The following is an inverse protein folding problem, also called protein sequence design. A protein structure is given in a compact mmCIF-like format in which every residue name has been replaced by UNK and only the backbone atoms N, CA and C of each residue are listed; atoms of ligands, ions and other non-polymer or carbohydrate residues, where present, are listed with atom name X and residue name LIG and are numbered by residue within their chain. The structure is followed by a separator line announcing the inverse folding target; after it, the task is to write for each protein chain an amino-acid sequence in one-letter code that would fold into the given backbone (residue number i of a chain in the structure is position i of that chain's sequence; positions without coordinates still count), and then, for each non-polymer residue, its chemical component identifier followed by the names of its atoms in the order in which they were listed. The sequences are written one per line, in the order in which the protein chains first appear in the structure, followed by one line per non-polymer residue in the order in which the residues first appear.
data_IF_345322729909
#
_entry.id   IF_345322729909
#
_cell.length_a   1.000
_cell.length_b   1.000
_cell.length_c   1.000
_cell.angle_alpha   90.00
_cell.angle_beta   90.00
_cell.angle_gamma   90.00
#
_symmetry.space_group_name_H-M   'P 1'
#
loop_
_entity.id
_entity.type
_entity.pdbx_description
1 polymer ?
#
# COMPACT_ATOMS: atom_id res chain seq x y z
N UNK A 1 -3.18 17.44 22.52
CA UNK A 1 -4.26 16.61 22.52
C UNK A 1 -3.80 15.42 23.53
N UNK A 2 -4.98 15.18 24.25
CA UNK A 2 -4.39 13.82 25.39
C UNK A 2 -4.98 12.69 24.45
N UNK A 3 -4.69 12.11 23.33
CA UNK A 3 -4.20 10.74 22.79
C UNK A 3 -3.21 10.54 21.73
N UNK A 4 -1.76 10.96 21.96
CA UNK A 4 -0.84 10.45 21.48
C UNK A 4 -0.94 9.27 21.63
N UNK A 5 -1.35 8.55 19.90
CA UNK A 5 -1.02 7.05 19.19
C UNK A 5 0.12 6.10 19.81
N UNK A 6 -0.46 5.73 21.39
CA UNK A 6 0.73 4.71 22.12
C UNK A 6 1.33 3.85 20.87
N UNK A 7 2.20 3.20 20.86
CA UNK A 7 2.62 2.12 19.61
C UNK A 7 3.09 2.19 18.64
N UNK A 8 3.24 3.76 18.33
CA UNK A 8 4.43 3.97 16.64
C UNK A 8 5.74 4.37 16.96
N UNK A 9 7.09 3.42 16.86
CA UNK A 9 8.24 4.30 17.15
C UNK A 9 9.55 3.97 16.18
N UNK A 10 9.86 4.72 16.38
CA UNK A 10 11.20 5.06 15.06
C UNK A 10 12.46 4.69 16.68
N UNK A 11 13.07 3.52 15.61
CA UNK A 11 13.95 3.20 16.23
C UNK A 11 15.93 4.11 15.77
N UNK A 12 16.35 4.28 15.85
CA UNK A 12 17.54 5.09 15.58
C UNK A 12 18.73 3.69 16.11
N UNK A 13 20.08 3.52 14.83
CA UNK A 13 20.80 2.50 15.02
C UNK A 13 20.96 1.19 15.30
N UNK A 14 19.65 0.47 14.58
CA UNK A 14 19.22 -0.81 14.52
C UNK A 14 17.54 -0.93 14.14
N UNK A 15 17.07 -2.19 14.82
CA UNK A 15 15.76 -2.23 14.97
C UNK A 15 15.34 -3.03 15.76
N UNK A 16 13.72 -3.08 16.02
CA UNK A 16 13.02 -3.74 17.22
C UNK A 16 12.84 -5.50 16.52
N UNK A 17 13.30 -6.34 17.22
CA UNK A 17 12.69 -7.72 16.93
C UNK A 17 11.01 -8.33 17.02
N UNK A 18 10.67 -7.26 17.83
CA UNK A 18 9.27 -7.53 18.57
C UNK A 18 8.53 -6.92 17.25
N UNK A 19 8.63 -6.11 16.81
CA UNK A 19 8.18 -4.88 15.80
C UNK A 19 7.72 -5.79 14.35
N UNK A 20 7.87 -7.54 14.44
CA UNK A 20 7.99 -8.19 12.92
C UNK A 20 8.20 -9.34 13.17
N UNK A 21 7.85 -10.51 12.24
CA UNK A 21 7.76 -11.85 12.28
C UNK A 21 9.14 -11.90 11.32
N UNK A 22 9.41 -13.74 11.53
CA UNK A 22 10.38 -14.03 9.84
C UNK A 22 11.41 -12.95 9.90
N UNK A 23 11.69 -12.84 8.94
CA UNK A 23 13.03 -12.54 8.75
C UNK A 23 12.96 -11.00 7.65
N UNK A 24 14.36 -10.10 8.03
CA UNK A 24 14.27 -8.84 7.44
C UNK A 24 14.19 -9.68 5.67
N UNK A 25 14.01 -8.59 4.71
CA UNK A 25 13.70 -8.84 3.39
C UNK A 25 14.35 -7.48 2.93
N UNK A 26 15.87 -7.90 2.39
CA UNK A 26 16.91 -6.39 2.08
C UNK A 26 16.21 -6.46 0.48
N UNK A 27 15.94 -4.84 0.15
CA UNK A 27 15.67 -4.52 -1.21
C UNK A 27 16.33 -3.88 -1.78
N UNK A 28 17.32 -3.87 -3.02
CA UNK A 28 18.30 -2.75 -3.23
C UNK A 28 17.94 -1.27 -3.45
N UNK A 29 18.60 -0.02 -3.58
CA UNK A 29 18.06 1.36 -3.70
C UNK A 29 18.25 1.37 -5.11
N UNK A 30 17.44 1.84 -5.96
CA UNK A 30 17.73 2.69 -7.36
C UNK A 30 18.29 3.56 -7.54
N UNK A 31 18.23 4.32 -6.65
CA UNK A 31 18.73 6.01 -6.46
C UNK A 31 18.51 6.47 -4.74
N UNK A 32 19.76 7.17 -4.16
CA UNK A 32 19.98 7.78 -2.94
C UNK A 32 19.43 9.09 -2.71
N UNK A 33 18.18 9.32 -3.62
CA UNK A 33 17.67 10.57 -3.73
C UNK A 33 16.37 10.45 -2.52
N UNK A 34 15.97 9.38 -2.59
CA UNK A 34 14.93 9.19 -1.51
C UNK A 34 14.64 7.47 -1.17
N UNK A 35 14.29 7.04 -0.39
CA UNK A 35 14.18 5.51 -0.29
C UNK A 35 13.72 5.06 -1.24
N UNK A 36 13.91 4.71 -2.60
CA UNK A 36 13.79 4.56 -3.92
C UNK A 36 14.22 3.61 -4.20
N UNK A 37 13.16 2.47 -4.56
CA UNK A 37 13.30 0.54 -4.92
C UNK A 37 12.69 0.76 -6.23
N UNK A 38 13.35 -0.10 -6.82
CA UNK A 38 12.37 -1.11 -7.83
C UNK A 38 11.31 -1.97 -7.87
N UNK A 39 10.23 -1.63 -8.23
CA UNK A 39 8.82 -2.92 -8.03
C UNK A 39 8.63 -3.30 -9.39
N UNK A 40 8.25 -4.54 -9.17
CA UNK A 40 8.20 -5.83 -10.05
C UNK A 40 7.00 -5.66 -10.98
N UNK A 41 5.62 -5.66 -10.40
CA UNK A 41 4.15 -5.62 -10.53
C UNK A 41 3.50 -5.36 -9.07
N UNK A 42 2.56 -4.71 -9.84
CA UNK A 42 0.94 -4.82 -8.75
C UNK A 42 0.03 -6.28 -9.13
N UNK A 43 0.27 -6.70 -8.66
CA UNK A 43 -1.04 -7.78 -8.96
C UNK A 43 -2.42 -8.36 -7.81
N UNK A 44 -3.31 -8.27 -8.82
CA UNK A 44 -5.06 -8.52 -8.06
C UNK A 44 -5.75 -10.32 -8.26
N UNK A 45 -6.18 -11.01 -7.50
CA UNK A 45 -6.00 -12.14 -8.14
C UNK A 45 -5.42 -12.61 -8.89
N UNK A 46 -4.14 -12.78 -9.39
CA UNK A 46 -3.12 -13.49 -9.81
C UNK A 46 -3.33 -12.55 -11.39
N UNK A 47 -4.08 -11.61 -11.39
CA UNK A 47 -4.01 -10.47 -12.70
C UNK A 47 -2.80 -9.81 -12.57
N UNK A 48 -1.78 -8.65 -13.46
CA UNK A 48 -1.01 -7.80 -13.35
C UNK A 48 -1.72 -6.57 -13.66
N UNK A 49 -2.20 -5.56 -12.41
CA UNK A 49 -3.14 -4.48 -13.05
C UNK A 49 -2.21 -3.16 -12.62
N UNK A 50 -1.27 -3.04 -12.35
CA UNK A 50 -0.41 -1.97 -12.57
C UNK A 50 1.25 -2.35 -12.46
N UNK A 51 2.11 -1.27 -13.08
CA UNK A 51 3.38 -1.49 -12.72
C UNK A 51 4.21 -2.57 -13.74
N UNK A 52 3.52 -3.23 -14.53
CA UNK A 52 3.63 -3.79 -15.75
C UNK A 52 5.08 -3.91 -16.58
N UNK A 53 5.54 -4.63 -15.96
CA UNK A 53 7.17 -4.91 -16.51
C UNK A 53 8.12 -3.77 -15.75
N UNK A 54 7.63 -3.52 -14.80
CA UNK A 54 8.22 -2.95 -13.56
C UNK A 54 8.05 -1.54 -13.12
N UNK A 55 8.12 -0.75 -12.26
CA UNK A 55 8.45 0.75 -11.79
C UNK A 55 9.19 1.16 -10.95
N UNK A 56 9.24 2.49 -10.21
CA UNK A 56 9.85 2.56 -9.23
C UNK A 56 9.11 3.30 -8.43
N UNK A 57 9.14 3.01 -7.40
CA UNK A 57 8.75 3.33 -6.15
C UNK A 57 9.66 4.07 -4.69
N UNK A 58 8.57 4.95 -3.91
CA UNK A 58 9.16 5.26 -2.54
C UNK A 58 8.53 4.81 -1.54
N UNK A 59 9.51 4.61 -0.47
CA UNK A 59 8.92 4.33 0.97
C UNK A 59 8.87 5.47 1.58
N UNK A 60 7.75 5.69 1.77
CA UNK A 60 7.67 7.14 1.87
C UNK A 60 6.95 7.11 3.65
N UNK A 61 7.19 7.46 5.06
CA UNK A 61 6.99 7.44 6.28
C UNK A 61 5.63 9.13 6.45
N UNK A 62 6.47 10.35 5.20
CA UNK A 62 5.21 11.25 4.97
C UNK A 62 3.95 11.27 4.49
N UNK A 63 3.94 10.37 3.42
CA UNK A 63 2.38 10.00 2.85
C UNK A 63 1.69 8.94 3.08
N UNK A 64 0.39 9.51 3.46
CA UNK A 64 -0.62 8.65 4.14
C UNK A 64 -1.55 7.17 3.35
N UNK A 65 -1.52 7.52 1.87
CA UNK A 65 -1.70 6.70 1.08
C UNK A 65 -0.92 6.17 0.38
N UNK A 66 -1.22 4.88 -0.64
CA UNK A 66 -0.59 4.85 -1.57
C UNK A 66 -0.87 5.14 -2.94
N UNK A 67 0.07 6.15 -3.25
CA UNK A 67 0.06 6.61 -4.48
C UNK A 67 0.51 6.40 -6.04
N UNK A 68 0.24 6.81 -7.17
CA UNK A 68 1.07 6.06 -8.16
C UNK A 68 0.10 6.97 -9.44
N UNK A 69 0.50 6.63 -10.44
CA UNK A 69 0.05 7.06 -11.82
C UNK A 69 -1.60 6.92 -11.82
N UNK A 70 -2.16 7.97 -12.64
CA UNK A 70 -3.67 8.24 -12.33
C UNK A 70 -4.01 6.80 -12.94
N UNK A 71 -3.61 6.34 -14.10
CA UNK A 71 -4.30 5.18 -15.05
C UNK A 71 -4.15 4.17 -14.14
N UNK A 72 -2.77 3.95 -13.54
CA UNK A 72 -3.03 2.42 -12.57
C UNK A 72 -3.53 2.75 -11.30
N UNK A 73 -3.58 3.92 -10.68
CA UNK A 73 -4.68 4.00 -9.42
C UNK A 73 -5.88 3.73 -10.10
N UNK A 74 -6.39 4.20 -10.85
CA UNK A 74 -7.98 4.01 -11.35
C UNK A 74 -8.37 2.58 -11.95
N UNK A 75 -7.40 1.75 -12.46
CA UNK A 75 -7.45 0.21 -12.88
C UNK A 75 -7.04 -0.71 -11.51
N UNK A 76 -6.89 -0.17 -10.22
CA UNK A 76 -6.41 -0.82 -9.54
C UNK A 76 -7.96 -0.70 -8.41
N UNK A 77 -8.21 0.72 -8.42
CA UNK A 77 -9.32 1.13 -7.71
C UNK A 77 -10.98 -0.03 -8.61
N UNK A 78 -10.76 -0.39 -10.10
CA UNK A 78 -11.64 -0.93 -10.14
C UNK A 78 -11.73 -2.52 -10.23
N UNK A 79 -10.40 -3.07 -10.15
CA UNK A 79 -10.30 -4.45 -9.57
C UNK A 79 -10.26 -4.44 -8.24
N UNK A 80 -10.43 -3.80 -7.27
CA UNK A 80 -11.12 -3.64 -5.67
C UNK A 80 -12.43 -3.63 -5.52
N UNK A 81 -13.31 -3.11 -6.74
CA UNK A 81 -14.59 -2.83 -7.06
C UNK A 81 -14.76 -1.40 -6.06
N UNK A 82 -14.34 -0.43 -6.20
CA UNK A 82 -14.36 0.58 -5.41
C UNK A 82 -14.88 1.57 -6.97
N UNK A 83 -15.88 2.87 -6.59
CA UNK A 83 -16.47 3.49 -7.40
C UNK A 83 -15.66 4.77 -7.14
N UNK A 84 -15.03 5.46 -8.06
CA UNK A 84 -14.67 6.97 -8.44
C UNK A 84 -15.20 7.75 -8.88
N UNK A 85 -15.46 8.86 -7.65
CA UNK A 85 -16.55 10.23 -8.53
C UNK A 85 -15.76 11.46 -9.34
N UNK A 86 -16.09 12.14 -9.44
CA UNK A 86 -15.73 13.38 -10.83
C UNK A 86 -14.57 13.93 -10.13
N UNK A 87 -14.63 14.28 -8.49
CA UNK A 87 -13.38 14.35 -8.05
C UNK A 87 -11.98 13.73 -7.47
N UNK A 88 -11.93 12.32 -8.07
CA UNK A 88 -10.79 11.15 -8.35
C UNK A 88 -11.17 10.47 -6.58
N UNK A 89 -12.17 10.66 -5.87
CA UNK A 89 -12.37 10.15 -4.54
C UNK A 89 -12.82 8.90 -4.99
N UNK A 90 -12.15 7.77 -4.15
CA UNK A 90 -12.35 6.50 -4.48
C UNK A 90 -13.04 5.82 -3.16
N UNK A 91 -14.53 5.54 -3.41
CA UNK A 91 -15.10 4.92 -2.21
C UNK A 91 -15.27 3.78 -2.43
N UNK A 92 -15.77 2.65 -1.36
CA UNK A 92 -16.23 0.83 -1.18
C UNK A 92 -17.54 1.17 0.26
N UNK A 93 -18.59 -0.03 -0.31
CA UNK A 93 -19.49 -0.55 0.47
C UNK A 93 -18.77 -0.80 1.89
N UNK A 94 -18.26 -0.44 3.09
CA UNK A 94 -17.89 -1.03 3.94
C UNK A 94 -18.01 -2.36 4.38
N UNK A 95 -19.48 -2.79 4.04
CA UNK A 95 -20.28 -3.99 3.98
C UNK A 95 -19.22 -5.38 3.06
N UNK A 96 -18.56 -4.68 2.07
CA UNK A 96 -18.06 -5.60 0.93
C UNK A 96 -16.45 -5.84 1.37
N UNK A 97 -15.81 -5.46 2.47
CA UNK A 97 -14.89 -5.47 2.93
C UNK A 97 -14.29 -6.67 2.97
N UNK A 98 -14.74 -7.51 3.54
CA UNK A 98 -14.55 -8.83 3.66
C UNK A 98 -14.58 -9.61 2.57
N UNK A 99 -15.16 -9.42 1.52
CA UNK A 99 -14.99 -10.26 -0.25
C UNK A 99 -14.21 -9.44 -1.02
N UNK A 100 -13.37 -8.43 -0.84
CA UNK A 100 -12.36 -7.46 -1.28
C UNK A 100 -11.44 -8.47 -1.41
N UNK A 101 -10.82 -7.93 -2.73
CA UNK A 101 -9.42 -8.90 -3.30
C UNK A 101 -8.50 -8.50 -2.65
N UNK A 102 -7.60 -9.35 -2.00
CA UNK A 102 -6.53 -8.74 -1.63
C UNK A 102 -4.78 -7.95 -2.67
N UNK A 103 -4.32 -7.36 -2.41
CA UNK A 103 -3.47 -6.72 -3.35
C UNK A 103 -1.87 -7.22 -3.15
N UNK A 104 -1.68 -7.54 -4.05
CA UNK A 104 0.40 -8.25 -3.83
C UNK A 104 1.31 -6.98 -4.50
N UNK A 105 1.88 -6.16 -3.92
CA UNK A 105 3.46 -5.44 -4.60
C UNK A 105 4.46 -7.00 -4.72
N UNK A 106 5.04 -6.63 -5.77
CA UNK A 106 6.25 -7.79 -5.60
C UNK A 106 7.39 -6.80 -5.85
N UNK A 107 8.01 -6.92 -5.13
CA UNK A 107 9.44 -6.40 -4.58
C UNK A 107 10.58 -6.99 -4.68
N UNK A 108 11.50 -6.95 -5.68
CA UNK A 108 13.12 -8.01 -5.62
C UNK A 108 12.48 -9.33 -5.89
N UNK A 109 11.35 -9.47 -6.39
CA UNK A 109 10.72 -11.27 -6.74
C UNK A 109 10.30 -11.70 -5.29
N UNK A 110 9.87 -10.59 -4.27
CA UNK A 110 9.00 -11.33 -3.01
C UNK A 110 7.86 -10.23 -3.03
N UNK A 111 6.81 -11.45 -2.55
CA UNK A 111 5.33 -10.83 -2.39
C UNK A 111 5.23 -10.42 -1.31
N UNK A 112 4.60 -9.20 -1.35
CA UNK A 112 3.81 -8.49 -0.27
C UNK A 112 2.55 -8.19 -0.25
N UNK A 113 1.65 -9.05 -0.33
CA UNK A 113 0.09 -9.23 -0.20
C UNK A 113 -0.71 -8.02 1.10
N UNK A 114 -1.04 -7.44 0.84
CA UNK A 114 -2.09 -6.76 1.43
C UNK A 114 -3.73 -7.14 1.73
N UNK A 115 -4.28 -7.04 2.95
CA UNK A 115 -5.89 -7.29 2.65
C UNK A 115 -6.71 -5.66 2.55
N UNK A 116 -7.61 -6.15 2.48
CA UNK A 116 -8.68 -4.83 2.19
C UNK A 116 -9.07 -4.46 3.47
N UNK A 117 -8.78 -4.89 4.40
CA UNK A 117 -8.55 -4.16 5.97
C UNK A 117 -7.49 -3.16 5.61
N UNK A 118 -6.27 -3.67 5.28
CA UNK A 118 -5.30 -2.56 5.43
C UNK A 118 -5.27 -1.37 3.94
N UNK A 119 -5.90 -1.32 2.96
CA UNK A 119 -5.93 -0.51 1.99
C UNK A 119 -7.36 0.18 1.83
N UNK A 120 -8.32 -0.07 2.46
CA UNK A 120 -9.54 0.70 2.68
C UNK A 120 -9.82 1.08 4.35
N UNK A 121 -9.82 2.85 3.93
CA UNK A 121 -9.99 3.86 5.40
C UNK A 121 -11.15 3.47 5.61
N UNK A 122 -12.18 3.59 7.05
CA UNK A 122 -13.45 3.56 7.63
C UNK A 122 -13.74 4.91 7.93
N UNK A 123 -14.14 5.92 7.38
CA UNK A 123 -14.14 6.87 8.28
C UNK A 123 -16.05 6.75 8.70
N UNK A 124 -16.13 7.04 9.62
CA UNK A 124 -17.52 6.83 10.39
C UNK A 124 -18.15 7.96 9.63
N UNK A 125 -18.63 8.27 8.69
CA UNK A 125 -19.15 9.31 7.77
C UNK A 125 -20.30 9.72 9.13
N UNK A 126 -19.79 11.08 9.74
CA UNK A 126 -20.68 12.14 10.52
C UNK A 126 -21.81 12.47 9.41
N UNK A 127 -23.05 11.84 9.67
CA UNK A 127 -23.80 12.78 8.46
C UNK A 127 -24.80 13.39 10.02
#
# INVERSE_FOLDING_TARGET
SSNAQQGSEVVFGGYDANHFTGQISWIPLTSATYWQIKMDSVTINGQTVACSGGCQAIIDTGTSLIAGPSSDISNMNSWVGASTNQYGEATVNCQNIQSMPDVTFTLDGKAFTIPASAYVSQSKGRI
#
